data_IF_303977710192
#
_entry.id   IF_303977710192
#
_cell.length_a   1.000
_cell.length_b   1.000
_cell.length_c   1.000
_cell.angle_alpha   90.00
_cell.angle_beta   90.00
_cell.angle_gamma   90.00
#
_symmetry.space_group_name_H-M   'P 1'
#
loop_
_entity.id
_entity.type
_entity.pdbx_description
1 polymer ?
#
# COMPACT_ATOMS: atom_id res chain seq x y z
N UNK A 1 8.12 -15.02 -17.11
CA UNK A 1 6.51 -15.14 -17.03
C UNK A 1 6.26 -15.85 -15.43
N UNK A 2 6.76 -17.24 -15.22
CA UNK A 2 6.66 -18.06 -14.24
C UNK A 2 6.85 -17.13 -12.72
N UNK A 3 8.17 -16.55 -13.11
CA UNK A 3 8.65 -15.91 -11.64
C UNK A 3 7.77 -15.18 -11.27
N UNK A 4 7.19 -14.04 -12.44
CA UNK A 4 6.17 -13.22 -11.73
C UNK A 4 4.97 -13.45 -11.44
N UNK A 5 4.63 -14.56 -12.20
CA UNK A 5 3.40 -15.45 -12.06
C UNK A 5 3.66 -15.72 -10.14
N UNK A 6 4.81 -16.31 -9.55
CA UNK A 6 4.52 -17.11 -8.59
C UNK A 6 5.07 -15.66 -7.27
N UNK A 7 5.79 -14.88 -7.50
CA UNK A 7 5.43 -13.12 -7.09
C UNK A 7 4.36 -12.92 -6.55
N UNK A 8 3.44 -13.30 -7.78
CA UNK A 8 1.85 -12.57 -7.79
C UNK A 8 0.89 -13.15 -6.85
N UNK A 9 1.20 -14.81 -6.72
CA UNK A 9 0.36 -15.72 -6.27
C UNK A 9 0.78 -15.46 -4.58
N UNK A 10 1.91 -15.64 -4.47
CA UNK A 10 2.79 -15.58 -3.10
C UNK A 10 1.91 -14.12 -2.77
N UNK A 11 2.13 -12.37 -3.19
CA UNK A 11 1.62 -11.33 -2.11
C UNK A 11 0.04 -11.84 -2.45
N UNK A 12 -0.79 -12.41 -3.22
CA UNK A 12 -2.10 -12.85 -2.83
C UNK A 12 -2.29 -13.71 -1.62
N UNK A 13 -1.44 -14.72 -1.92
CA UNK A 13 -1.46 -15.23 -0.51
C UNK A 13 -1.71 -14.64 0.79
N UNK A 14 -0.33 -13.95 1.09
CA UNK A 14 0.07 -13.00 1.99
C UNK A 14 -0.99 -12.27 2.73
N UNK A 15 -1.44 -11.15 1.33
CA UNK A 15 -2.31 -10.41 1.47
C UNK A 15 -3.58 -10.94 1.96
N UNK A 16 -4.35 -11.80 1.46
CA UNK A 16 -5.03 -12.38 2.24
C UNK A 16 -5.04 -12.87 3.66
N UNK A 17 -3.77 -13.48 3.67
CA UNK A 17 -3.23 -13.98 5.15
C UNK A 17 -3.52 -12.25 6.07
N UNK A 18 -2.93 -11.38 6.24
CA UNK A 18 -3.10 -10.52 6.67
C UNK A 18 -4.23 -9.31 6.94
N UNK A 19 -5.15 -9.54 5.49
CA UNK A 19 -6.44 -9.04 6.31
C UNK A 19 -7.26 -10.25 6.95
N UNK A 20 -7.03 -11.36 7.00
CA UNK A 20 -8.10 -12.19 7.82
C UNK A 20 -7.63 -11.64 9.06
N UNK A 21 -5.86 -11.96 9.64
CA UNK A 21 -5.21 -11.59 11.02
C UNK A 21 -6.01 -10.25 11.08
N UNK A 22 -5.99 -9.32 10.58
CA UNK A 22 -6.58 -7.97 10.64
C UNK A 22 -7.95 -7.73 11.11
N UNK A 23 -8.67 -8.83 10.35
CA UNK A 23 -10.15 -8.73 10.69
C UNK A 23 -10.54 -9.60 11.90
N UNK A 24 -9.81 -10.58 12.56
CA UNK A 24 -9.99 -11.62 13.68
C UNK A 24 -9.09 -10.69 15.21
N UNK A 25 -8.40 -9.36 14.94
CA UNK A 25 -7.73 -8.70 15.81
C UNK A 25 -8.76 -7.41 16.53
N UNK A 26 -8.67 -7.82 17.66
CA UNK A 26 -9.48 -7.31 18.98
C UNK A 26 -9.38 -5.67 18.73
N UNK A 27 -7.62 -5.51 18.34
CA UNK A 27 -8.00 -3.96 18.14
C UNK A 27 -7.07 -3.62 16.73
N UNK A 28 -7.93 -3.32 15.68
CA UNK A 28 -7.43 -3.27 14.24
C UNK A 28 -6.74 -2.12 13.91
N UNK A 29 -6.69 -0.98 14.61
CA UNK A 29 -5.84 0.42 14.74
C UNK A 29 -4.57 -0.70 14.88
N UNK A 30 -3.70 -1.34 16.37
CA UNK A 30 -2.90 -1.36 16.42
C UNK A 30 -2.47 -2.61 15.48
N UNK A 31 -3.31 -4.02 14.83
CA UNK A 31 -3.30 -4.64 14.34
C UNK A 31 -2.12 -3.69 12.64
N UNK A 32 -3.04 -2.72 12.15
CA UNK A 32 -2.65 -2.08 11.16
C UNK A 32 -1.16 -1.30 11.08
N UNK A 33 -1.27 -0.72 12.12
CA UNK A 33 -0.09 0.23 12.35
C UNK A 33 1.16 -0.71 12.44
N UNK A 34 1.22 -1.85 13.57
CA UNK A 34 1.91 -3.13 13.68
C UNK A 34 2.50 -3.51 12.60
N UNK A 35 1.55 -3.49 11.45
CA UNK A 35 1.70 -4.19 10.00
C UNK A 35 2.48 -3.41 9.09
N UNK A 36 2.26 -1.70 9.20
CA UNK A 36 3.05 -0.63 8.27
C UNK A 36 4.38 -0.58 8.90
N UNK A 37 5.00 -0.45 10.26
CA UNK A 37 5.89 -0.59 11.09
C UNK A 37 6.70 -1.67 10.95
N UNK A 38 5.91 -2.55 10.88
CA UNK A 38 7.11 -4.28 10.41
C UNK A 38 7.65 -4.50 9.07
N UNK A 39 6.35 -3.64 8.22
CA UNK A 39 7.17 -3.34 6.76
C UNK A 39 8.03 -2.35 6.63
N UNK A 40 7.98 -1.11 7.51
CA UNK A 40 9.32 -0.36 7.80
C UNK A 40 10.42 -0.95 8.30
N UNK A 41 10.77 -1.62 8.94
CA UNK A 41 11.68 -2.21 9.61
C UNK A 41 12.56 -2.94 8.99
N UNK A 42 11.63 -3.48 7.96
CA UNK A 42 12.38 -4.56 6.87
C UNK A 42 12.83 -3.65 5.76
N UNK A 43 12.10 -2.52 5.49
CA UNK A 43 12.57 -2.25 3.92
C UNK A 43 13.34 -0.37 4.21
N UNK A 44 12.98 -0.14 5.43
CA UNK A 44 14.10 1.27 5.60
C UNK A 44 15.46 0.72 5.91
N UNK A 45 16.29 -0.56 6.57
CA UNK A 45 17.47 -0.70 6.25
C UNK A 45 17.78 -1.23 5.09
N UNK A 46 17.01 -1.54 4.22
CA UNK A 46 17.38 -1.97 2.70
C UNK A 46 17.55 -0.88 1.63
N UNK A 47 16.62 0.18 2.15
CA UNK A 47 16.67 1.43 1.33
C UNK A 47 17.90 2.44 1.89
N UNK A 48 18.10 2.50 3.21
CA UNK A 48 19.75 3.02 3.48
C UNK A 48 20.72 2.63 2.99
N UNK A 49 21.08 1.15 2.96
CA UNK A 49 22.10 0.38 1.74
C UNK A 49 22.34 0.60 1.18
N UNK A 50 20.95 0.62 -0.01
CA UNK A 50 21.13 0.90 -1.19
C UNK A 50 21.31 2.72 -1.66
N UNK A 51 21.06 3.71 -0.51
CA UNK A 51 21.40 4.90 -0.46
C UNK A 51 23.18 4.97 -0.40
N UNK A 52 23.57 4.28 0.97
CA UNK A 52 24.98 4.77 0.84
C UNK A 52 25.87 4.01 -0.37
N UNK A 53 25.44 2.90 -0.76
CA UNK A 53 26.11 2.12 -2.13
C UNK A 53 25.43 2.81 -3.08
N UNK A 54 24.77 4.02 -3.31
CA UNK A 54 24.68 4.97 -4.38
C UNK A 54 23.50 4.68 -5.31
N UNK A 55 22.98 3.23 -5.66
CA UNK A 55 21.99 2.81 -5.96
C UNK A 55 20.41 3.57 -6.03
N UNK A 56 20.34 4.27 -4.67
CA UNK A 56 19.39 5.12 -4.54
C UNK A 56 19.63 6.48 -4.39
N UNK A 57 19.28 7.69 -5.22
CA UNK A 57 19.24 8.82 -4.80
C UNK A 57 18.81 9.62 -3.68
N UNK A 58 18.95 10.63 -3.27
CA UNK A 58 17.97 11.13 -1.95
C UNK A 58 16.97 12.33 -2.40
N UNK A 59 17.11 12.04 -3.44
CA UNK A 59 15.49 12.70 -3.98
C UNK A 59 14.55 11.77 -3.74
N UNK A 60 14.98 10.44 -3.77
CA UNK A 60 13.79 8.78 -4.00
C UNK A 60 13.37 9.21 -1.83
N UNK A 61 14.26 9.67 -1.30
CA UNK A 61 13.53 9.77 -0.04
C UNK A 61 12.13 11.11 0.28
N UNK A 62 13.03 12.22 -0.21
CA UNK A 62 11.61 13.13 -0.72
C UNK A 62 10.21 12.25 -1.27
N UNK A 63 10.60 11.53 -2.48
CA UNK A 63 9.06 11.03 -2.84
C UNK A 63 8.91 9.48 -1.71
N UNK A 64 9.76 9.23 -0.93
CA UNK A 64 8.64 7.91 -0.18
C UNK A 64 8.43 8.50 1.07
N UNK A 65 8.67 9.77 1.36
CA UNK A 65 7.94 10.51 2.41
C UNK A 65 7.02 11.16 1.78
N UNK A 66 6.56 11.95 0.93
CA UNK A 66 5.43 12.27 0.22
C UNK A 66 4.40 11.17 0.06
N UNK A 67 4.78 9.80 -0.76
CA UNK A 67 4.11 8.95 -0.30
C UNK A 67 3.41 8.26 0.50
N UNK A 68 4.44 7.89 1.49
CA UNK A 68 4.07 7.51 3.14
C UNK A 68 3.37 8.86 3.32
N UNK A 69 2.88 9.96 3.45
CA UNK A 69 2.06 10.91 4.27
C UNK A 69 0.98 10.71 3.71
N UNK A 70 0.99 10.59 2.28
CA UNK A 70 -0.33 10.51 1.30
C UNK A 70 -1.24 9.08 2.19
N UNK A 71 -0.21 7.88 2.08
CA UNK A 71 -0.74 6.57 2.43
C UNK A 71 -1.06 6.86 4.04
N UNK A 72 -0.15 7.49 5.14
CA UNK A 72 -0.93 7.54 6.30
C UNK A 72 -2.03 8.02 6.04
N UNK A 73 -2.32 9.39 5.81
CA UNK A 73 -3.61 10.13 5.97
C UNK A 73 -5.08 9.18 5.22
N UNK A 74 -4.86 8.50 3.90
CA UNK A 74 -5.53 7.66 3.34
C UNK A 74 -5.80 6.27 4.25
N UNK A 75 -4.83 5.46 4.91
CA UNK A 75 -5.05 4.70 6.11
C UNK A 75 -6.23 5.14 7.06
N UNK A 76 -5.61 6.52 8.18
CA UNK A 76 -6.52 7.01 8.82
C UNK A 76 -7.77 7.28 8.69
N UNK A 77 -8.02 8.00 7.31
CA UNK A 77 -9.56 8.15 6.58
C UNK A 77 -10.16 6.79 6.30
N UNK A 78 -8.98 5.82 6.54
CA UNK A 78 -10.12 4.21 6.10
C UNK A 78 -10.72 3.70 7.32
N UNK A 79 -9.92 2.91 8.25
CA UNK A 79 -9.88 3.21 9.60
C UNK A 79 -11.25 3.81 10.09
N UNK A 80 -11.52 5.32 10.05
CA UNK A 80 -12.70 6.06 10.68
C UNK A 80 -13.76 5.71 9.61
N UNK A 81 -13.60 5.88 8.40
CA UNK A 81 -15.00 5.43 7.42
C UNK A 81 -15.66 4.32 7.77
N UNK A 82 -14.64 3.09 8.03
CA UNK A 82 -14.97 1.57 8.57
C UNK A 82 -15.87 1.33 9.95
N UNK A 83 -15.68 2.39 10.47
CA UNK A 83 -16.39 2.57 12.24
C UNK A 83 -17.89 3.00 11.85
N UNK A 84 -17.99 3.77 10.62
CA UNK A 84 -19.21 4.62 10.79
C UNK A 84 -20.13 4.47 9.96
N UNK A 85 -19.89 3.79 8.76
CA UNK A 85 -20.45 3.48 7.34
C UNK A 85 -20.37 2.08 7.02
N UNK A 86 -21.27 1.36 6.68
CA UNK A 86 -20.98 0.39 6.70
C UNK A 86 -20.06 -0.60 5.15
N UNK A 87 -19.43 -1.81 5.74
CA UNK A 87 -18.30 -2.21 4.85
C UNK A 87 -18.76 -3.02 3.37
N UNK A 88 -19.42 -2.97 3.11
CA UNK A 88 -20.80 -3.91 1.80
C UNK A 88 -20.31 -2.27 0.92
N UNK A 89 -20.14 -1.43 1.32
CA UNK A 89 -20.17 -0.25 0.30
C UNK A 89 -18.75 0.50 0.73
N UNK A 90 -18.44 0.65 2.07
CA UNK A 90 -16.54 1.53 1.46
C UNK A 90 -15.73 0.61 1.00
N UNK A 91 -15.66 -0.73 1.42
CA UNK A 91 -14.77 -1.69 0.75
C UNK A 91 -14.80 -1.22 -0.97
N UNK A 92 -15.59 -1.51 -1.34
CA UNK A 92 -15.53 -1.74 -3.24
C UNK A 92 -15.10 -0.35 -3.42
N UNK A 93 -15.60 0.70 -2.36
CA UNK A 93 -15.45 2.28 -3.02
C UNK A 93 -14.14 2.33 -2.80
N UNK A 94 -13.11 2.37 -1.63
CA UNK A 94 -11.85 2.02 -1.26
C UNK A 94 -11.07 1.68 -2.60
N UNK A 95 -11.21 0.25 -2.66
CA UNK A 95 -10.62 -0.18 -3.49
C UNK A 95 -10.69 -0.11 -5.13
N UNK A 96 -11.75 -0.07 -5.26
CA UNK A 96 -12.07 0.58 -6.96
C UNK A 96 -11.51 1.85 -7.19
N UNK A 97 -11.64 2.96 -6.08
CA UNK A 97 -11.75 4.25 -5.90
C UNK A 97 -9.76 4.28 -6.71
N UNK A 98 -9.43 3.40 -5.22
CA UNK A 98 -7.54 3.43 -5.55
C UNK A 98 -7.42 3.15 -6.56
N UNK A 99 -7.83 2.34 -7.67
CA UNK A 99 -7.60 2.14 -8.83
C UNK A 99 -7.61 2.35 -10.09
N UNK A 100 -8.94 3.09 -9.67
CA UNK A 100 -9.38 4.19 -11.02
C UNK A 100 -8.16 5.49 -10.78
N UNK A 101 -8.17 6.22 -9.75
CA UNK A 101 -7.01 7.14 -9.45
C UNK A 101 -6.26 6.77 -9.96
N UNK A 102 -5.51 5.89 -9.64
CA UNK A 102 -4.42 5.06 -10.21
C UNK A 102 -4.20 5.16 -11.55
N UNK A 103 -5.11 4.58 -12.12
CA UNK A 103 -5.42 4.63 -13.86
C UNK A 103 -4.85 6.01 -14.42
N UNK A 104 -5.87 6.98 -13.80
CA UNK A 104 -6.05 8.41 -14.13
C UNK A 104 -4.56 8.84 -14.27
N UNK A 105 -4.12 8.69 -13.17
CA UNK A 105 -2.92 9.51 -12.79
C UNK A 105 -2.11 9.22 -13.60
N UNK A 106 -1.54 7.50 -13.82
CA UNK A 106 -0.78 6.75 -14.90
C UNK A 106 -1.16 8.11 -16.33
N UNK A 107 -2.36 7.64 -16.92
CA UNK A 107 -2.60 8.96 -17.69
C UNK A 107 -2.01 10.11 -18.26
N UNK A 108 -2.04 10.87 -16.55
CA UNK A 108 -1.91 12.09 -17.04
C UNK A 108 -0.44 12.61 -16.28
N UNK A 109 0.60 11.29 -15.82
CA UNK A 109 1.51 11.77 -15.16
C UNK A 109 2.97 11.26 -15.48
N UNK A 110 2.35 9.23 -15.89
CA UNK A 110 3.30 8.69 -16.52
C UNK A 110 3.30 8.09 -17.92
N UNK A 111 2.42 9.04 -18.73
CA UNK A 111 1.82 8.41 -20.47
C UNK A 111 1.90 6.91 -20.54
N UNK A 112 0.56 6.38 -19.36
CA UNK A 112 0.59 4.85 -19.87
C UNK A 112 -0.64 5.20 -20.92
N UNK A 113 -0.77 4.60 -21.36
CA UNK A 113 -1.77 3.73 -22.46
C UNK A 113 -2.70 3.01 -22.02
N UNK A 114 -3.99 3.09 -21.77
CA UNK A 114 -5.89 1.96 -21.56
C UNK A 114 -5.75 1.61 -22.59
N UNK A 115 -5.51 -0.11 -23.27
CA UNK A 115 -5.77 -0.64 -24.28
C UNK A 115 -7.23 -1.21 -23.70
N UNK A 116 -8.17 -1.03 -24.29
CA UNK A 116 -9.39 -1.52 -24.12
C UNK A 116 -9.40 -3.27 -23.95
#
# INVERSE_FOLDING_TARGET
>A
MLAATLLALGAAVLHAGWNLKIKQSGDRWLALWGLFVAGGLIGLPYAVIATLQGDLGLAAWGWATASGAVHAFYIGRLARTYEIADFSVTYPIARGGGALVAAIGGVFFLDDHLSP
#
